data_IF_385419423217
#
_entry.id   IF_385419423217
#
_cell.length_a   1.000
_cell.length_b   1.000
_cell.length_c   1.000
_cell.angle_alpha   90.00
_cell.angle_beta   90.00
_cell.angle_gamma   90.00
#
_symmetry.space_group_name_H-M   'P 1'
#
loop_
_entity.id
_entity.type
_entity.pdbx_description
1 polymer ?
#
# COMPACT_ATOMS: atom_id res chain seq x y z
N UNK A 1 -2.33 -42.38 29.90
CA UNK A 1 -1.98 -42.99 29.02
C UNK A 1 -0.49 -42.14 28.72
N UNK A 2 0.76 -43.21 28.20
CA UNK A 2 1.71 -42.71 27.66
C UNK A 2 1.75 -42.54 26.11
N UNK A 3 1.30 -41.27 25.12
CA UNK A 3 0.98 -41.12 23.99
C UNK A 3 2.47 -41.41 23.36
N UNK A 4 2.49 -42.65 22.64
CA UNK A 4 4.00 -42.96 22.17
C UNK A 4 3.74 -42.28 20.56
N UNK A 5 5.42 -41.83 20.35
CA UNK A 5 5.69 -41.63 18.73
C UNK A 5 5.84 -43.12 18.27
N UNK A 6 5.93 -43.07 17.02
CA UNK A 6 6.24 -44.79 15.88
C UNK A 6 7.99 -44.89 16.45
N UNK A 7 8.50 -46.16 16.07
CA UNK A 7 9.93 -45.91 16.58
C UNK A 7 10.38 -45.50 14.80
N UNK A 8 11.49 -44.90 15.39
CA UNK A 8 12.15 -44.15 14.77
C UNK A 8 11.49 -42.55 14.70
N UNK A 9 10.05 -42.21 15.33
CA UNK A 9 9.88 -41.12 15.90
C UNK A 9 8.43 -40.35 14.57
N UNK A 10 7.85 -39.65 15.02
CA UNK A 10 6.81 -39.10 14.11
C UNK A 10 6.99 -38.99 12.65
N UNK A 11 7.76 -38.62 12.12
CA UNK A 11 8.59 -38.90 10.71
C UNK A 11 8.25 -39.76 9.61
N UNK A 12 8.50 -40.74 10.74
CA UNK A 12 8.65 -42.96 10.31
C UNK A 12 7.27 -43.06 10.01
N UNK A 13 5.88 -42.53 10.58
CA UNK A 13 4.89 -42.88 10.37
C UNK A 13 4.18 -41.38 10.19
N UNK A 14 3.95 -40.24 9.80
CA UNK A 14 2.95 -39.45 9.97
C UNK A 14 1.52 -39.24 10.05
N UNK A 15 0.85 -40.67 9.26
CA UNK A 15 -0.43 -41.27 9.39
C UNK A 15 -0.54 -41.69 10.86
N UNK A 16 0.10 -42.93 11.28
CA UNK A 16 -0.14 -43.43 12.61
C UNK A 16 -0.28 -42.23 13.41
N UNK A 17 1.04 -41.20 13.51
CA UNK A 17 0.88 -40.21 14.71
C UNK A 17 -0.03 -39.30 14.52
N UNK A 18 -0.67 -38.59 13.48
CA UNK A 18 -2.01 -37.73 13.43
C UNK A 18 -3.08 -38.48 14.04
N UNK A 19 -2.87 -40.13 13.71
CA UNK A 19 -4.43 -40.57 14.23
C UNK A 19 -4.08 -40.59 15.86
N UNK A 20 -2.99 -40.70 16.13
CA UNK A 20 -2.61 -40.70 17.86
C UNK A 20 -2.78 -39.35 18.65
N UNK A 21 -2.68 -38.30 18.15
CA UNK A 21 -3.53 -36.95 17.92
C UNK A 21 -4.24 -36.69 18.33
N UNK A 22 -5.08 -37.13 17.31
CA UNK A 22 -6.89 -37.09 17.25
C UNK A 22 -7.44 -38.02 18.01
N UNK A 23 -6.66 -38.94 18.27
CA UNK A 23 -7.43 -40.24 19.92
C UNK A 23 -7.29 -39.01 21.16
N UNK A 24 -5.48 -38.64 21.16
CA UNK A 24 -5.66 -37.78 22.25
C UNK A 24 -6.24 -36.25 22.19
N UNK A 25 -6.40 -35.98 21.71
CA UNK A 25 -7.31 -34.57 21.69
C UNK A 25 -8.53 -34.98 21.95
N UNK A 26 -9.20 -35.83 21.49
CA UNK A 26 -10.43 -36.31 21.57
C UNK A 26 -10.84 -36.73 22.83
N UNK A 27 -9.81 -37.73 23.64
CA UNK A 27 -9.68 -38.12 25.04
C UNK A 27 -9.65 -36.79 25.68
N UNK A 28 -9.05 -35.78 25.79
CA UNK A 28 -8.77 -34.83 26.38
C UNK A 28 -10.27 -34.14 26.56
N UNK A 29 -10.62 -33.82 25.07
CA UNK A 29 -11.82 -32.97 25.03
C UNK A 29 -13.31 -33.58 25.54
N UNK A 30 -13.64 -35.17 25.44
CA UNK A 30 -14.59 -35.60 26.25
C UNK A 30 -14.32 -35.59 28.07
N UNK A 31 -12.77 -35.43 28.43
CA UNK A 31 -12.50 -35.62 29.61
C UNK A 31 -12.92 -33.72 29.78
N UNK A 32 -12.28 -32.66 29.81
CA UNK A 32 -12.81 -31.61 29.66
C UNK A 32 -13.77 -30.93 29.54
N UNK A 33 -15.05 -31.40 29.16
CA UNK A 33 -16.36 -31.22 28.32
C UNK A 33 -17.46 -31.73 29.61
N UNK A 34 -16.98 -32.61 30.42
CA UNK A 34 -17.68 -33.21 31.53
C UNK A 34 -17.90 -32.11 32.88
N UNK A 35 -16.65 -30.73 32.68
CA UNK A 35 -16.55 -29.72 33.43
C UNK A 35 -17.60 -29.10 33.23
N UNK A 36 -17.97 -27.91 34.35
CA UNK A 36 -18.66 -26.72 33.64
C UNK A 36 -17.64 -25.79 33.96
N UNK A 37 -17.96 -24.77 33.68
CA UNK A 37 -17.24 -23.02 32.91
C UNK A 37 -16.48 -22.99 34.35
N UNK A 38 -16.69 -23.07 35.67
CA UNK A 38 -16.09 -22.58 37.09
C UNK A 38 -15.19 -23.99 36.81
N UNK A 39 -15.59 -24.79 37.24
CA UNK A 39 -14.74 -25.92 37.57
C UNK A 39 -13.28 -26.25 36.42
N UNK A 40 -13.60 -25.66 34.92
CA UNK A 40 -12.51 -25.45 34.00
C UNK A 40 -11.44 -24.74 34.46
N UNK A 41 -12.10 -23.41 34.68
CA UNK A 41 -11.29 -22.10 35.20
C UNK A 41 -10.41 -22.33 36.51
N UNK A 42 -10.79 -23.43 37.36
CA UNK A 42 -10.37 -23.71 38.64
C UNK A 42 -8.97 -24.53 38.11
N UNK A 43 -9.34 -26.00 37.65
CA UNK A 43 -8.80 -26.67 37.03
C UNK A 43 -7.45 -26.23 36.48
N UNK A 44 -7.52 -25.49 35.62
CA UNK A 44 -6.60 -24.40 34.96
C UNK A 44 -5.51 -23.50 36.04
N UNK A 45 -6.36 -23.36 37.06
CA UNK A 45 -5.48 -22.09 37.83
C UNK A 45 -4.71 -23.36 38.64
N UNK A 46 -4.94 -24.43 38.97
CA UNK A 46 -4.44 -25.49 40.09
C UNK A 46 -3.51 -26.08 38.71
N UNK A 47 -3.54 -26.24 37.81
CA UNK A 47 -2.59 -27.03 37.18
C UNK A 47 -1.33 -26.13 37.14
N UNK A 48 -1.58 -24.85 37.02
CA UNK A 48 -0.67 -23.66 36.50
C UNK A 48 0.28 -23.48 38.60
N UNK A 49 -0.74 -23.11 39.53
CA UNK A 49 -0.18 -23.79 40.64
C UNK A 49 0.80 -24.16 40.84
N UNK A 50 0.40 -25.88 40.81
CA UNK A 50 1.36 -26.67 40.81
C UNK A 50 2.67 -27.32 40.12
N UNK A 51 2.90 -26.14 39.39
CA UNK A 51 4.15 -25.99 38.50
C UNK A 51 5.49 -25.88 39.66
N UNK A 52 6.20 -25.86 39.63
CA UNK A 52 7.36 -25.53 40.85
C UNK A 52 7.46 -26.17 42.11
N UNK A 53 8.97 -26.48 42.63
CA UNK A 53 9.02 -27.24 43.66
C UNK A 53 9.99 -25.72 44.77
N UNK A 54 9.16 -25.77 45.81
CA UNK A 54 9.70 -24.75 46.83
C UNK A 54 10.06 -25.75 48.43
N UNK A 55 10.79 -25.08 48.55
CA UNK A 55 11.53 -26.12 49.68
C UNK A 55 11.37 -24.88 51.09
N UNK A 56 10.06 -24.98 51.87
CA UNK A 56 9.34 -24.40 52.84
C UNK A 56 9.97 -24.54 54.01
N UNK A 57 10.83 -23.23 54.59
CA UNK A 57 10.97 -23.63 56.12
C UNK A 57 12.86 -23.30 56.04
N UNK A 58 13.59 -23.05 54.79
CA UNK A 58 14.86 -22.28 55.42
C UNK A 58 15.13 -20.61 55.28
N UNK A 59 15.29 -20.74 56.22
CA UNK A 59 15.43 -18.91 56.06
C UNK A 59 16.49 -18.67 54.77
N UNK A 60 15.83 -18.05 54.54
CA UNK A 60 16.66 -17.07 53.10
C UNK A 60 17.04 -16.06 53.20
N UNK A 61 18.51 -15.87 53.42
CA UNK A 61 19.40 -15.05 53.79
C UNK A 61 18.80 -13.66 53.04
N UNK A 62 18.76 -12.57 53.19
CA UNK A 62 18.26 -11.38 52.37
C UNK A 62 18.76 -10.82 51.17
N UNK A 63 20.18 -11.21 51.59
CA UNK A 63 21.46 -10.82 50.29
C UNK A 63 21.12 -12.17 49.70
N UNK A 64 20.87 -13.56 48.91
CA UNK A 64 20.81 -13.88 48.10
C UNK A 64 21.99 -13.54 46.96
N UNK A 65 23.56 -13.71 47.16
CA UNK A 65 24.68 -12.85 46.21
C UNK A 65 24.65 -14.20 45.51
N UNK A 66 23.73 -14.29 44.46
CA UNK A 66 24.07 -14.72 42.98
C UNK A 66 25.54 -14.52 42.36
N UNK A 67 26.43 -15.13 42.54
CA UNK A 67 27.45 -14.91 41.59
C UNK A 67 27.15 -15.50 40.27
N UNK A 68 26.55 -14.06 39.50
CA UNK A 68 26.05 -13.70 38.28
C UNK A 68 27.62 -13.15 37.97
N UNK A 69 27.94 -13.88 37.01
CA UNK A 69 28.66 -13.62 35.99
C UNK A 69 28.00 -12.27 35.37
N UNK A 70 28.63 -11.07 35.28
CA UNK A 70 27.67 -10.01 34.43
C UNK A 70 27.28 -10.96 33.18
N UNK A 71 25.64 -10.79 33.40
CA UNK A 71 24.99 -11.41 32.20
C UNK A 71 25.52 -10.87 30.77
N UNK A 72 26.56 -11.60 30.54
CA UNK A 72 26.65 -11.54 29.13
C UNK A 72 25.69 -11.68 28.35
N UNK A 73 24.67 -10.94 28.34
CA UNK A 73 24.24 -10.89 27.28
C UNK A 73 24.55 -10.41 26.42
N UNK A 74 25.04 -10.85 25.16
CA UNK A 74 25.71 -10.65 23.88
C UNK A 74 24.86 -9.49 23.63
N UNK A 75 24.92 -8.02 24.10
CA UNK A 75 24.84 -6.67 23.17
C UNK A 75 24.99 -6.99 21.91
N UNK A 76 23.73 -7.07 21.42
CA UNK A 76 23.71 -7.66 19.78
C UNK A 76 24.72 -7.12 19.61
N UNK A 77 25.70 -8.09 18.64
CA UNK A 77 26.63 -7.42 18.61
C UNK A 77 26.48 -6.29 17.26
N UNK A 78 27.59 -4.96 18.08
CA UNK A 78 26.66 -3.61 17.49
C UNK A 78 27.20 -3.94 16.30
N UNK A 79 26.39 -3.91 14.88
CA UNK A 79 26.31 -4.20 13.82
C UNK A 79 27.36 -2.80 13.04
N UNK A 80 28.49 -2.91 12.81
CA UNK A 80 28.97 -2.06 12.25
C UNK A 80 28.10 -0.83 10.98
N UNK A 81 28.24 0.01 11.42
CA UNK A 81 27.48 1.35 10.70
C UNK A 81 27.47 0.84 9.52
N UNK A 82 28.73 0.94 8.84
CA UNK A 82 29.03 0.42 7.13
C UNK A 82 28.41 -0.86 6.84
N UNK A 83 28.15 -1.68 7.91
CA UNK A 83 27.46 -3.00 7.10
C UNK A 83 25.89 -2.77 7.22
N UNK A 84 25.08 -1.99 7.82
CA UNK A 84 24.27 -1.54 7.52
C UNK A 84 23.59 -0.74 6.17
N UNK A 85 24.58 0.37 6.37
CA UNK A 85 24.56 1.26 5.42
C UNK A 85 24.50 0.47 3.73
N UNK A 86 26.14 -0.55 3.98
CA UNK A 86 25.96 -0.97 3.17
C UNK A 86 24.65 -2.15 2.37
N UNK A 87 23.81 -2.39 3.56
CA UNK A 87 23.07 -3.04 3.45
C UNK A 87 21.25 -2.63 2.52
N UNK A 88 21.63 -1.05 3.29
CA UNK A 88 20.16 -0.11 2.55
C UNK A 88 20.58 0.05 1.48
N UNK A 89 21.89 0.23 0.69
CA UNK A 89 22.41 0.74 0.10
C UNK A 89 21.97 0.05 -1.77
N UNK A 90 22.65 -1.30 -0.90
CA UNK A 90 22.35 -2.45 -1.93
C UNK A 90 20.49 -2.80 -2.08
N UNK A 91 19.85 -2.76 -0.80
CA UNK A 91 18.12 -2.34 -1.30
C UNK A 91 17.83 -1.69 -1.62
N UNK A 92 18.19 -0.47 -1.97
CA UNK A 92 17.68 0.49 -2.51
C UNK A 92 17.92 0.29 -4.14
N UNK A 93 19.32 -0.11 -4.45
CA UNK A 93 19.78 -0.18 -5.66
C UNK A 93 18.92 -0.94 -6.16
N UNK A 94 18.35 -2.69 -5.96
CA UNK A 94 17.91 -3.46 -6.00
C UNK A 94 16.21 -3.37 -6.48
N UNK A 95 15.57 -1.92 -5.35
CA UNK A 95 14.58 -1.56 -5.66
C UNK A 95 14.16 -1.08 -6.89
N UNK A 96 15.20 -0.32 -7.03
CA UNK A 96 15.11 0.90 -8.70
C UNK A 96 15.51 -0.19 -9.48
N UNK A 97 15.96 -0.77 -9.59
CA UNK A 97 16.41 -1.99 -10.83
C UNK A 97 15.31 -2.76 -11.13
N UNK A 98 13.96 -3.49 -10.35
CA UNK A 98 13.27 -4.18 -10.55
C UNK A 98 11.97 -3.90 -9.10
N UNK A 99 11.65 -2.47 -9.53
CA UNK A 99 9.97 -2.54 -8.63
C UNK A 99 9.07 -3.68 -8.50
N UNK A 100 8.83 -4.61 -9.41
CA UNK A 100 8.21 -5.79 -9.65
C UNK A 100 8.74 -6.95 -9.10
N UNK A 101 9.66 -7.17 -8.25
CA UNK A 101 10.48 -8.11 -8.14
C UNK A 101 10.22 -8.06 -6.57
N UNK A 102 10.20 -9.64 -5.95
CA UNK A 102 10.50 -9.67 -4.46
C UNK A 102 11.60 -9.30 -4.56
N UNK A 103 12.11 -8.14 -3.03
CA UNK A 103 13.06 -8.24 -2.52
C UNK A 103 14.03 -9.69 -2.44
N UNK A 104 15.54 -9.31 -3.07
CA UNK A 104 15.84 -10.71 -1.95
C UNK A 104 16.21 -10.57 -0.60
N UNK A 105 16.72 -9.09 -0.18
CA UNK A 105 16.71 -9.00 1.28
C UNK A 105 15.59 -8.60 1.70
N UNK A 106 14.97 -9.03 3.21
CA UNK A 106 14.26 -8.80 3.94
C UNK A 106 13.86 -7.46 4.23
N UNK A 107 13.49 -6.70 3.40
CA UNK A 107 12.79 -5.36 3.69
C UNK A 107 12.34 -5.24 5.48
N UNK A 108 11.86 -6.26 5.70
CA UNK A 108 11.35 -5.98 7.27
C UNK A 108 11.99 -6.18 8.45
N UNK A 109 12.91 -7.23 8.20
CA UNK A 109 14.02 -7.41 9.27
C UNK A 109 15.18 -6.16 8.86
N UNK A 110 15.39 -5.91 7.77
CA UNK A 110 16.27 -4.64 8.02
C UNK A 110 15.76 -3.34 8.42
N UNK A 111 14.17 -2.71 8.46
CA UNK A 111 13.52 -1.67 8.96
C UNK A 111 13.66 -1.95 10.15
N UNK A 112 13.14 -3.95 11.02
CA UNK A 112 13.50 -3.56 12.57
C UNK A 112 14.64 -3.27 12.93
N UNK A 113 15.65 -3.55 12.11
CA UNK A 113 17.30 -3.74 12.64
C UNK A 113 17.56 -2.27 12.42
N UNK A 114 16.99 -1.34 12.11
CA UNK A 114 17.46 0.47 12.17
C UNK A 114 16.77 1.09 13.08
N UNK A 115 15.28 0.55 13.46
CA UNK A 115 14.33 0.24 14.63
C UNK A 115 15.40 0.37 16.02
N UNK A 116 16.13 -0.65 15.73
CA UNK A 116 16.67 -0.57 17.42
C UNK A 116 17.97 -0.01 17.49
N UNK A 117 18.70 0.20 15.80
CA UNK A 117 19.70 1.17 15.79
C UNK A 117 19.70 2.68 16.18
N UNK A 118 18.16 2.81 15.68
CA UNK A 118 17.78 4.24 16.16
C UNK A 118 17.46 4.54 17.81
N UNK A 119 16.75 3.63 18.42
CA UNK A 119 16.07 3.72 19.22
C UNK A 119 17.61 3.61 20.58
N UNK A 120 19.15 3.05 19.81
CA UNK A 120 20.34 2.68 20.79
C UNK A 120 21.06 4.68 20.45
N UNK A 121 20.86 4.98 19.45
CA UNK A 121 21.44 6.43 19.58
C UNK A 121 20.25 7.87 20.05
N UNK A 122 19.11 7.05 20.11
CA UNK A 122 18.13 7.50 20.88
C UNK A 122 18.64 7.86 22.50
N UNK A 123 18.94 6.58 22.96
CA UNK A 123 19.28 6.47 24.37
C UNK A 123 20.67 6.91 24.83
N UNK A 124 21.82 6.89 23.80
CA UNK A 124 23.02 7.39 23.79
C UNK A 124 22.67 9.16 23.90
N UNK A 125 21.75 9.56 23.09
CA UNK A 125 21.88 10.95 23.04
C UNK A 125 21.09 11.27 24.58
N UNK A 126 19.95 11.25 25.09
CA UNK A 126 19.75 11.18 26.22
C UNK A 126 20.32 11.01 27.66
N UNK A 127 21.47 9.85 27.31
CA UNK A 127 22.48 9.87 28.15
C UNK A 127 23.55 10.70 28.06
N UNK A 128 23.72 11.66 26.86
CA UNK A 128 24.61 12.61 26.63
C UNK A 128 23.97 13.95 27.78
N UNK A 129 22.86 14.17 27.38
CA UNK A 129 22.42 15.42 27.43
C UNK A 129 22.05 15.43 29.40
N UNK A 130 22.17 14.07 29.49
CA UNK A 130 21.96 14.03 30.99
C UNK A 130 20.57 14.16 31.55
N UNK A 131 19.25 13.43 30.86
CA UNK A 131 18.41 13.44 31.00
C UNK A 131 17.17 12.07 30.98
N UNK A 132 18.92 11.01 31.46
CA UNK A 132 18.38 9.62 31.35
C UNK A 132 17.35 9.36 32.72
N UNK A 133 17.38 9.95 34.15
CA UNK A 133 16.03 9.95 35.45
C UNK A 133 15.05 11.04 35.08
N UNK A 134 15.03 12.27 33.65
CA UNK A 134 14.10 12.62 33.80
C UNK A 134 13.12 11.39 32.90
N UNK A 135 13.47 11.15 31.59
CA UNK A 135 13.17 10.22 31.13
C UNK A 135 12.53 8.62 31.95
N UNK A 136 13.08 8.33 32.91
CA UNK A 136 13.21 7.36 33.39
C UNK A 136 11.77 7.84 34.28
N UNK A 137 11.51 8.79 35.06
CA UNK A 137 10.84 8.82 36.30
C UNK A 137 9.45 9.18 35.41
N UNK A 138 9.01 9.94 34.16
CA UNK A 138 8.65 9.80 32.97
C UNK A 138 7.51 8.96 32.75
N UNK A 139 9.05 7.89 32.26
CA UNK A 139 8.13 6.48 31.82
C UNK A 139 8.19 5.61 33.08
N UNK A 140 7.73 6.01 34.88
CA UNK A 140 7.04 5.64 35.70
C UNK A 140 6.00 5.73 35.94
N UNK A 141 5.74 7.26 35.78
CA UNK A 141 4.45 7.95 35.80
C UNK A 141 3.46 7.32 34.79
N UNK A 142 3.94 7.51 33.91
CA UNK A 142 2.76 6.77 32.53
C UNK A 142 2.61 5.39 32.47
N UNK A 143 3.76 4.57 33.31
CA UNK A 143 3.68 3.09 33.09
C UNK A 143 2.34 2.82 34.66
N UNK A 144 2.45 3.78 35.43
CA UNK A 144 1.16 3.97 36.53
C UNK A 144 -0.25 4.08 36.39
N UNK A 145 0.08 5.33 35.57
CA UNK A 145 -1.28 5.86 34.30
C UNK A 145 -1.79 4.64 33.82
N UNK A 146 -1.36 4.36 33.19
CA UNK A 146 -1.94 3.02 32.11
C UNK A 146 -2.22 1.63 32.65
N UNK A 147 -1.13 1.52 33.94
CA UNK A 147 -1.74 0.15 34.85
C UNK A 147 -3.04 -0.07 35.47
N UNK A 148 -3.92 1.35 35.28
CA UNK A 148 -5.05 2.01 36.35
C UNK A 148 -6.18 2.01 35.16
N UNK A 149 -5.75 1.82 34.08
CA UNK A 149 -6.58 1.99 32.61
C UNK A 149 -7.45 2.95 32.43
N UNK A 150 -6.58 3.84 33.10
CA UNK A 150 -7.22 5.86 33.20
C UNK A 150 -6.58 6.18 31.63
N UNK A 151 -7.15 6.95 31.09
CA UNK A 151 -6.83 7.19 30.35
C UNK A 151 -5.73 9.11 30.63
N UNK A 152 -4.32 8.82 29.80
CA UNK A 152 -3.48 9.91 29.86
C UNK A 152 -4.29 11.02 30.36
N UNK A 153 -4.04 11.51 31.74
CA UNK A 153 -3.90 13.25 32.02
C UNK A 153 -3.79 14.11 31.13
N UNK A 154 -4.04 14.65 31.16
CA UNK A 154 -3.59 16.40 30.31
C UNK A 154 -2.41 16.59 31.02
N UNK A 155 -2.14 16.67 32.14
CA UNK A 155 -1.10 17.06 33.01
C UNK A 155 0.12 15.98 32.63
N UNK A 156 -0.14 15.24 32.98
CA UNK A 156 1.01 13.94 32.19
C UNK A 156 1.67 14.23 31.06
N UNK A 157 0.37 14.67 30.11
CA UNK A 157 0.55 14.95 28.39
C UNK A 157 0.91 16.05 28.21
N UNK A 158 1.64 17.28 28.97
CA UNK A 158 1.98 18.79 28.70
C UNK A 158 3.56 17.93 29.34
N UNK A 159 3.66 17.26 30.27
CA UNK A 159 5.53 16.92 30.85
C UNK A 159 5.96 16.28 30.26
N UNK A 160 5.09 15.15 29.47
CA UNK A 160 5.98 14.42 27.93
C UNK A 160 6.21 15.47 26.81
N UNK A 161 5.45 16.48 26.48
CA UNK A 161 5.38 16.97 25.59
C UNK A 161 6.36 18.03 25.57
N UNK A 162 6.20 18.74 27.45
CA UNK A 162 7.56 19.49 27.45
C UNK A 162 9.25 18.91 27.57
N UNK A 163 9.36 17.76 28.39
CA UNK A 163 10.50 17.00 27.67
C UNK A 163 10.98 16.47 26.72
N UNK A 164 9.94 15.98 25.90
CA UNK A 164 10.21 15.62 23.98
C UNK A 164 10.14 17.01 23.84
N UNK A 165 10.06 18.39 24.20
CA UNK A 165 10.41 19.88 23.21
C UNK A 165 12.46 19.95 23.69
N UNK A 166 12.37 19.48 25.19
CA UNK A 166 13.64 19.99 25.74
C UNK A 166 14.67 19.13 25.33
N UNK A 167 14.25 17.58 25.13
CA UNK A 167 14.92 16.67 24.01
C UNK A 167 15.39 17.51 22.99
N UNK A 168 14.25 17.78 21.65
CA UNK A 168 14.77 18.50 20.73
C UNK A 168 15.14 19.13 20.29
N UNK A 169 14.85 20.36 21.27
CA UNK A 169 15.67 21.62 21.13
C UNK A 169 17.65 21.42 21.41
N UNK A 170 17.86 20.67 22.63
CA UNK A 170 18.65 20.24 23.19
C UNK A 170 19.81 19.00 22.11
N UNK A 171 18.83 18.55 21.05
CA UNK A 171 19.66 17.38 20.27
C UNK A 171 20.64 17.51 19.58
N UNK A 172 20.75 18.68 19.10
CA UNK A 172 22.30 19.02 18.29
C UNK A 172 23.29 19.09 19.00
N UNK A 173 23.14 19.35 20.53
CA UNK A 173 24.29 19.39 21.59
C UNK A 173 24.80 17.86 21.66
N UNK A 174 23.90 17.09 21.63
CA UNK A 174 24.42 15.82 22.05
C UNK A 174 25.22 14.88 20.82
N UNK A 175 26.81 14.46 21.03
CA UNK A 175 27.81 13.77 20.07
C UNK A 175 26.90 13.43 18.89
N UNK A 176 26.56 12.44 18.97
CA UNK A 176 25.55 11.23 18.20
C UNK A 176 24.77 12.27 17.40
N UNK A 177 24.25 13.61 17.30
CA UNK A 177 22.66 14.07 17.25
C UNK A 177 23.18 13.41 15.52
N UNK A 178 24.40 14.39 14.78
CA UNK A 178 24.07 13.73 13.15
C UNK A 178 24.11 12.23 12.83
N UNK A 179 24.83 11.42 13.80
CA UNK A 179 24.51 9.60 13.68
C UNK A 179 22.66 9.22 13.49
N UNK A 180 22.01 9.77 14.36
CA UNK A 180 20.95 9.69 15.30
C UNK A 180 20.35 10.27 13.45
N UNK A 181 20.26 11.26 13.53
CA UNK A 181 20.12 11.80 12.32
C UNK A 181 20.13 10.98 10.91
N UNK A 182 21.32 10.94 10.40
CA UNK A 182 21.27 9.56 9.92
C UNK A 182 20.70 8.61 9.73
N UNK A 183 20.33 8.07 10.74
CA UNK A 183 19.94 6.49 10.93
C UNK A 183 17.86 6.79 10.74
N UNK A 184 17.41 8.11 11.48
CA UNK A 184 16.23 8.22 11.64
C UNK A 184 15.67 8.52 10.16
N UNK A 185 16.64 9.72 9.09
CA UNK A 185 16.24 9.85 7.71
C UNK A 185 16.46 8.36 6.51
N UNK A 186 17.07 7.21 7.10
CA UNK A 186 17.37 5.87 6.58
C UNK A 186 15.87 5.70 6.77
N UNK A 187 15.37 5.53 7.82
CA UNK A 187 14.34 4.99 8.21
C UNK A 187 13.12 5.14 7.71
N UNK A 188 13.32 6.50 7.34
CA UNK A 188 12.22 7.21 6.54
C UNK A 188 11.95 6.64 5.40
N UNK A 189 13.02 6.58 5.00
CA UNK A 189 13.14 6.59 2.94
C UNK A 189 12.61 4.89 3.52
N UNK A 190 13.54 4.31 4.24
CA UNK A 190 13.05 2.74 3.66
C UNK A 190 11.17 2.17 3.83
N UNK A 191 10.81 2.87 4.82
CA UNK A 191 9.16 3.08 5.30
C UNK A 191 8.48 3.40 4.53
N UNK A 192 8.39 4.46 3.83
CA UNK A 192 8.52 4.84 2.31
C UNK A 192 8.21 4.12 1.22
N UNK A 193 9.72 3.55 1.22
CA UNK A 193 9.30 2.60 -0.25
C UNK A 193 8.53 1.19 0.02
N UNK A 194 8.33 0.57 1.80
CA UNK A 194 7.66 -0.37 1.86
C UNK A 194 6.15 0.09 1.98
N UNK A 195 6.00 0.89 2.25
CA UNK A 195 4.08 1.64 1.69
C UNK A 195 3.80 1.90 0.23
N UNK A 196 4.82 2.19 -0.54
CA UNK A 196 5.01 1.66 -1.98
C UNK A 196 5.27 0.54 -2.74
N UNK A 197 5.87 -0.24 -2.17
CA UNK A 197 5.55 -1.56 -2.15
C UNK A 197 4.64 -2.72 -2.40
N UNK A 198 4.12 -2.33 -0.62
CA UNK A 198 2.43 -2.43 -0.24
C UNK A 198 1.36 -1.99 -1.02
N UNK A 199 1.68 -0.83 -0.93
CA UNK A 199 0.66 -0.27 -2.29
C UNK A 199 0.66 -0.84 -3.66
N UNK A 200 1.83 -1.10 -4.03
CA UNK A 200 1.81 -1.94 -5.67
C UNK A 200 1.17 -3.07 -6.11
N UNK A 201 1.62 -4.18 -4.25
CA UNK A 201 1.24 -5.60 -4.02
C UNK A 201 -0.49 -5.38 -4.69
N UNK A 202 -0.68 -4.15 -3.58
CA UNK A 202 -2.61 -4.45 -3.55
C UNK A 202 -3.07 -4.08 -5.10
N UNK A 203 -2.30 -2.74 -5.81
CA UNK A 203 -2.63 -2.62 -6.93
C UNK A 203 -2.77 -3.68 -7.88
N UNK A 204 -1.95 -4.66 -7.95
CA UNK A 204 -2.02 -5.95 -8.73
C UNK A 204 -2.35 -6.88 -8.61
N UNK A 205 -3.06 -7.21 -6.93
CA UNK A 205 -4.51 -7.77 -6.59
C UNK A 205 -5.90 -7.55 -7.55
N UNK A 206 -5.87 -5.85 -7.05
CA UNK A 206 -6.88 -5.45 -7.45
C UNK A 206 -7.05 -5.30 -9.01
N UNK A 207 -6.49 -5.42 -9.72
CA UNK A 207 -5.85 -5.29 -11.27
C UNK A 207 -6.54 -6.77 -11.74
N UNK A 208 -5.80 -7.90 -10.58
CA UNK A 208 -6.07 -9.12 -11.01
C UNK A 208 -7.90 -9.56 -10.51
N UNK A 209 -8.32 -9.29 -9.35
CA UNK A 209 -9.54 -9.23 -9.15
C UNK A 209 -10.53 -8.61 -9.72
N UNK A 210 -10.09 -7.63 -10.71
CA UNK A 210 -10.81 -7.06 -12.05
C UNK A 210 -11.10 -7.44 -12.77
N UNK A 211 -9.87 -7.96 -13.12
CA UNK A 211 -9.96 -8.67 -14.95
C UNK A 211 -10.82 -10.05 -14.42
N UNK A 212 -10.83 -10.98 -13.50
CA UNK A 212 -11.48 -11.47 -13.14
C UNK A 212 -12.74 -11.85 -13.21
N UNK A 213 -12.98 -10.26 -12.78
CA UNK A 213 -14.53 -10.13 -12.47
C UNK A 213 -14.88 -9.69 -14.09
N UNK A 214 -14.30 -9.29 -14.60
CA UNK A 214 -14.78 -8.88 -15.98
C UNK A 214 -15.06 -10.02 -17.30
N UNK A 215 -13.63 -10.85 -16.63
CA UNK A 215 -13.76 -12.09 -17.70
C UNK A 215 -15.24 -13.06 -17.14
N UNK A 216 -16.21 -12.90 -15.63
CA UNK A 216 -16.52 -13.54 -15.33
C UNK A 216 -18.20 -12.69 -15.91
N UNK A 217 -18.59 -11.61 -16.44
CA UNK A 217 -19.24 -10.47 -16.44
C UNK A 217 -19.38 -10.79 -18.50
N UNK A 218 -18.05 -10.80 -19.24
CA UNK A 218 -18.02 -11.23 -20.35
C UNK A 218 -18.58 -12.70 -20.93
N UNK A 219 -17.56 -13.93 -20.03
CA UNK A 219 -17.98 -15.02 -20.27
C UNK A 219 -19.40 -15.88 -19.81
N UNK A 220 -19.99 -14.80 -18.88
CA UNK A 220 -21.73 -14.83 -18.95
C UNK A 220 -22.82 -15.25 -19.60
N UNK A 221 -22.96 -17.01 -19.86
CA UNK A 221 -23.48 -17.19 -20.85
C UNK A 221 -24.83 -16.57 -21.62
N UNK A 222 -25.49 -15.80 -20.72
CA UNK A 222 -26.61 -15.16 -20.96
C UNK A 222 -26.39 -14.06 -21.62
N UNK A 223 -25.26 -13.41 -20.87
CA UNK A 223 -24.69 -12.32 -22.21
C UNK A 223 -24.41 -12.28 -23.94
N UNK A 224 -23.38 -13.73 -23.35
CA UNK A 224 -22.98 -14.03 -24.86
C UNK A 224 -23.97 -14.93 -25.74
N UNK A 225 -25.15 -15.44 -25.49
CA UNK A 225 -26.03 -15.98 -26.07
C UNK A 225 -27.30 -14.66 -26.84
N UNK A 226 -26.87 -13.59 -25.98
CA UNK A 226 -28.19 -12.23 -26.37
C UNK A 226 -27.12 -11.63 -27.18
N UNK A 227 -25.83 -11.49 -26.67
CA UNK A 227 -24.56 -11.31 -28.20
C UNK A 227 -25.03 -11.53 -29.75
N UNK A 228 -25.02 -12.82 -29.18
CA UNK A 228 -24.68 -13.71 -30.60
C UNK A 228 -26.22 -13.86 -31.65
N UNK A 229 -27.21 -13.49 -30.60
CA UNK A 229 -29.00 -13.26 -30.93
C UNK A 229 -28.61 -11.76 -31.40
N UNK A 230 -28.09 -10.75 -31.36
CA UNK A 230 -28.55 -9.68 -31.91
C UNK A 230 -27.66 -9.84 -33.13
N UNK A 231 -26.06 -10.14 -32.53
CA UNK A 231 -25.19 -10.32 -34.18
C UNK A 231 -26.06 -10.72 -35.78
N UNK A 232 -26.83 -11.84 -35.42
CA UNK A 232 -27.52 -12.61 -36.35
C UNK A 232 -28.97 -11.84 -36.88
N UNK A 233 -29.27 -11.24 -35.65
CA UNK A 233 -30.89 -10.35 -36.24
C UNK A 233 -30.12 -9.14 -37.13
N UNK A 234 -28.79 -8.07 -36.85
CA UNK A 234 -27.70 -7.73 -37.47
C UNK A 234 -27.66 -7.69 -38.80
N UNK A 235 -27.28 -9.14 -38.49
CA UNK A 235 -26.47 -9.59 -39.91
C UNK A 235 -28.19 -9.83 -40.92
N UNK A 236 -28.96 -10.79 -40.47
CA UNK A 236 -30.66 -10.85 -41.10
C UNK A 236 -30.79 -9.87 -41.99
N UNK A 237 -30.91 -8.39 -40.66
CA UNK A 237 -31.11 -7.20 -42.08
C UNK A 237 -30.19 -6.62 -42.74
N UNK A 238 -29.26 -7.23 -43.38
CA UNK A 238 -27.91 -6.47 -43.98
C UNK A 238 -27.40 -5.22 -43.92
N UNK A 239 -27.56 -4.32 -42.77
CA UNK A 239 -27.38 -3.30 -41.89
C UNK A 239 -25.99 -2.70 -42.46
N UNK A 240 -25.63 -1.96 -42.87
CA UNK A 240 -24.33 -1.86 -43.15
C UNK A 240 -23.81 -0.55 -42.44
N UNK A 241 -24.71 0.19 -41.80
CA UNK A 241 -24.34 1.01 -40.90
C UNK A 241 -25.44 1.49 -39.94
N UNK A 242 -25.23 2.02 -38.86
CA UNK A 242 -26.35 2.34 -37.80
C UNK A 242 -27.59 2.75 -37.93
N UNK A 243 -27.50 3.95 -38.90
CA UNK A 243 -28.66 4.67 -39.79
C UNK A 243 -29.37 3.24 -40.49
N UNK A 244 -29.04 2.13 -40.66
CA UNK A 244 -30.00 0.94 -41.23
C UNK A 244 -30.56 0.32 -40.82
N UNK A 245 -30.63 0.46 -39.33
CA UNK A 245 -31.24 -0.45 -38.44
C UNK A 245 -32.73 0.47 -38.02
N UNK A 246 -33.74 -0.81 -37.95
CA UNK A 246 -35.01 0.35 -37.35
C UNK A 246 -34.64 0.30 -35.69
N UNK A 247 -36.30 1.18 -35.63
CA UNK A 247 -36.44 1.77 -34.17
C UNK A 247 -36.40 0.19 -33.00
N UNK A 248 -36.58 -0.54 -33.35
CA UNK A 248 -36.86 -1.90 -32.44
C UNK A 248 -35.45 -2.33 -32.19
N UNK A 249 -35.14 -2.46 -33.41
CA UNK A 249 -33.09 -2.43 -32.80
C UNK A 249 -32.33 -2.01 -32.10
N UNK A 250 -32.24 -0.83 -32.60
CA UNK A 250 -31.90 0.10 -32.21
C UNK A 250 -31.93 0.49 -30.68
N UNK A 251 -33.36 0.09 -29.74
CA UNK A 251 -33.97 -0.62 -28.76
C UNK A 251 -33.18 -1.26 -27.99
N UNK A 252 -33.43 -2.65 -28.95
CA UNK A 252 -32.47 -3.72 -28.17
C UNK A 252 -31.37 -3.63 -28.12
N UNK A 253 -30.71 -2.86 -28.66
CA UNK A 253 -29.08 -3.08 -28.84
C UNK A 253 -28.86 -1.72 -27.74
N UNK A 254 -29.66 -1.03 -27.70
CA UNK A 254 -29.49 0.16 -26.32
C UNK A 254 -30.07 -0.66 -24.75
N UNK A 255 -30.93 -1.66 -24.88
CA UNK A 255 -31.22 -2.18 -23.77
C UNK A 255 -30.34 -3.58 -23.30
N UNK A 256 -29.55 -3.86 -24.39
CA UNK A 256 -28.49 -4.93 -23.86
C UNK A 256 -26.94 -4.17 -23.48
N UNK A 257 -27.10 -3.10 -23.86
CA UNK A 257 -25.72 -2.33 -22.96
C UNK A 257 -25.85 -1.99 -22.18
N UNK A 258 -27.05 -1.25 -21.81
CA UNK A 258 -27.62 -0.85 -20.40
C UNK A 258 -27.20 -2.00 -19.55
N UNK A 259 -28.05 -3.48 -19.69
CA UNK A 259 -27.57 -4.57 -18.86
C UNK A 259 -25.80 -4.69 -18.81
N UNK A 260 -25.37 -4.68 -19.80
CA UNK A 260 -23.52 -5.35 -19.78
C UNK A 260 -23.31 -4.31 -18.96
N UNK A 261 -23.41 -2.73 -18.74
CA UNK A 261 -23.16 -1.70 -18.30
C UNK A 261 -23.28 -1.99 -16.99
N UNK A 262 -24.50 -2.42 -16.28
CA UNK A 262 -25.36 -2.88 -15.64
C UNK A 262 -24.14 -3.82 -14.74
N UNK A 263 -23.96 -4.70 -15.16
CA UNK A 263 -23.21 -6.30 -14.75
C UNK A 263 -21.73 -5.83 -14.30
N UNK A 264 -21.02 -4.77 -15.51
CA UNK A 264 -19.60 -4.57 -15.33
C UNK A 264 -19.71 -3.46 -13.53
N UNK A 265 -20.90 -2.37 -13.83
CA UNK A 265 -20.76 -1.78 -12.45
C UNK A 265 -21.31 -2.03 -11.03
N UNK A 266 -22.16 -3.11 -11.29
CA UNK A 266 -22.00 -4.26 -10.03
C UNK A 266 -20.58 -5.06 -9.85
N UNK A 267 -20.21 -5.55 -11.17
CA UNK A 267 -18.38 -6.23 -10.49
C UNK A 267 -17.47 -5.07 -9.97
N UNK A 268 -17.86 -4.16 -10.79
CA UNK A 268 -16.52 -2.89 -9.85
C UNK A 268 -17.11 -2.38 -8.63
N UNK A 269 -18.34 -2.56 -8.08
CA UNK A 269 -18.52 -2.52 -7.14
C UNK A 269 -18.06 -4.02 -5.83
N UNK A 270 -18.38 -4.90 -6.32
CA UNK A 270 -17.93 -6.12 -5.79
C UNK A 270 -16.67 -6.23 -5.59
N UNK A 271 -15.45 -5.11 -6.11
CA UNK A 271 -13.91 -5.44 -5.87
C UNK A 271 -13.81 -4.31 -4.82
N UNK A 272 -14.94 -3.19 -4.43
CA UNK A 272 -14.94 -2.56 -3.35
C UNK A 272 -14.29 -1.12 -4.44
N UNK A 273 -14.38 -0.95 -5.04
CA UNK A 273 -13.19 0.03 -5.71
C UNK A 273 -14.60 1.18 -5.94
N UNK A 274 -16.45 1.42 -5.65
CA UNK A 274 -16.66 2.03 -6.01
C UNK A 274 -16.63 3.04 -4.85
N UNK A 275 -16.42 2.78 -3.65
CA UNK A 275 -16.77 3.35 -2.26
C UNK A 275 -15.03 4.64 -1.98
N UNK A 276 -13.86 4.40 -2.64
CA UNK A 276 -12.91 5.58 -2.84
C UNK A 276 -12.78 6.87 -3.50
N UNK A 277 -13.75 6.12 -4.94
CA UNK A 277 -14.13 7.53 -5.68
C UNK A 277 -15.11 8.31 -5.61
N UNK A 278 -15.65 7.89 -5.04
CA UNK A 278 -17.20 8.95 -4.94
C UNK A 278 -17.53 9.28 -3.55
N UNK A 279 -16.71 9.57 -2.92
CA UNK A 279 -17.04 10.41 -1.77
C UNK A 279 -16.31 12.03 -1.53
N UNK A 280 -17.32 12.99 -2.55
CA UNK A 280 -17.49 14.38 -2.55
C UNK A 280 -16.98 14.90 -0.94
N UNK A 281 -16.05 14.90 -0.17
CA UNK A 281 -15.48 15.80 0.65
C UNK A 281 -15.43 14.63 2.10
N UNK A 282 -13.90 14.31 2.26
CA UNK A 282 -13.31 14.57 3.44
C UNK A 282 -11.58 14.19 3.13
N UNK A 283 -10.87 15.69 2.95
CA UNK A 283 -9.66 15.49 3.33
C UNK A 283 -8.88 16.07 2.07
N UNK A 284 -9.33 17.22 1.58
CA UNK A 284 -8.17 18.08 1.28
C UNK A 284 -7.70 17.72 0.32
N UNK A 285 -8.38 16.99 -1.03
CA UNK A 285 -7.53 17.20 -2.27
C UNK A 285 -9.18 17.43 -3.00
N UNK A 286 -9.06 19.17 -3.88
CA UNK A 286 -9.47 19.43 -4.89
C UNK A 286 -9.36 18.46 -6.02
N UNK A 287 -10.29 17.83 -6.27
CA UNK A 287 -10.73 17.24 -7.17
C UNK A 287 -10.15 18.01 -8.56
N UNK A 288 -9.51 17.59 -9.20
CA UNK A 288 -8.77 18.15 -10.90
C UNK A 288 -9.91 17.69 -11.62
N UNK A 289 -10.85 16.96 -11.53
CA UNK A 289 -11.85 16.37 -12.94
C UNK A 289 -12.30 17.93 -13.38
N UNK A 290 -12.70 18.73 -12.37
CA UNK A 290 -13.43 19.65 -13.51
C UNK A 290 -12.45 21.14 -14.14
N UNK A 291 -11.03 20.76 -14.03
CA UNK A 291 -9.83 21.97 -14.57
C UNK A 291 -9.43 20.88 -15.81
N UNK A 292 -9.42 19.61 -15.93
CA UNK A 292 -9.31 18.61 -17.13
C UNK A 292 -9.95 18.59 -17.57
N UNK A 293 -11.62 18.54 -17.63
CA UNK A 293 -12.63 18.80 -18.32
C UNK A 293 -12.76 20.08 -19.05
N UNK A 294 -12.49 21.29 -18.56
CA UNK A 294 -11.93 22.79 -19.30
C UNK A 294 -11.40 22.56 -20.03
N UNK A 295 -10.06 21.95 -19.67
CA UNK A 295 -8.78 22.27 -20.78
C UNK A 295 -9.25 21.25 -21.45
N UNK A 296 -10.14 20.31 -21.70
CA UNK A 296 -10.39 19.23 -23.00
C UNK A 296 -11.46 20.04 -23.79
N UNK A 297 -12.33 20.68 -22.82
CA UNK A 297 -13.55 21.33 -23.79
C UNK A 297 -12.84 23.07 -24.81
N UNK A 298 -11.79 22.96 -24.07
CA UNK A 298 -10.78 24.23 -24.36
C UNK A 298 -9.47 23.70 -25.91
N UNK A 299 -9.17 22.42 -25.68
CA UNK A 299 -8.77 22.07 -27.14
C UNK A 299 -9.64 21.87 -28.30
N UNK A 300 -10.76 21.01 -27.59
CA UNK A 300 -11.66 20.90 -28.91
C UNK A 300 -12.44 22.03 -29.20
N UNK A 301 -12.05 23.09 -28.77
CA UNK A 301 -13.13 24.50 -29.27
C UNK A 301 -11.69 24.96 -30.43
N UNK A 302 -10.40 24.92 -29.72
CA UNK A 302 -9.18 25.08 -30.73
C UNK A 302 -9.14 24.59 -31.88
N UNK A 303 -9.42 23.50 -31.87
CA UNK A 303 -9.18 22.59 -32.70
C UNK A 303 -10.60 22.75 -33.89
N UNK A 304 -11.90 23.08 -33.66
CA UNK A 304 -12.72 23.52 -34.31
C UNK A 304 -12.64 24.96 -35.01
N UNK A 305 -12.33 25.64 -33.86
CA UNK A 305 -11.45 27.19 -34.75
C UNK A 305 -10.92 26.66 -35.97
N UNK A 306 -9.54 26.37 -35.55
CA UNK A 306 -8.90 26.04 -36.44
C UNK A 306 -9.50 25.52 -37.57
N UNK A 307 -10.13 24.08 -37.28
CA UNK A 307 -10.67 23.72 -38.44
C UNK A 307 -11.78 24.60 -39.46
N UNK A 308 -12.31 25.57 -38.57
CA UNK A 308 -13.20 26.31 -39.61
C UNK A 308 -12.73 27.63 -40.15
N UNK A 309 -11.84 27.89 -39.21
CA UNK A 309 -11.09 29.42 -39.61
C UNK A 309 -9.73 29.23 -40.59
N UNK A 310 -9.00 28.37 -40.50
CA UNK A 310 -7.87 28.23 -41.19
C UNK A 310 -8.22 27.19 -42.61
N UNK A 311 -8.34 28.69 -43.50
CA UNK A 311 -8.41 28.43 -44.95
C UNK A 311 -6.86 27.01 -45.48
N UNK A 312 -5.98 27.37 -44.85
CA UNK A 312 -4.61 26.95 -45.29
C UNK A 312 -4.83 25.39 -44.55
N UNK A 313 -5.35 25.35 -43.80
CA UNK A 313 -5.68 24.02 -42.60
C UNK A 313 -6.61 23.28 -43.68
N UNK A 314 -7.46 23.50 -43.82
CA UNK A 314 -8.59 22.82 -44.66
C UNK A 314 -8.21 22.40 -45.92
N UNK A 315 -7.50 23.55 -46.57
CA UNK A 315 -6.85 22.84 -48.09
C UNK A 315 -5.63 21.74 -47.84
N UNK A 316 -4.75 21.69 -46.81
CA UNK A 316 -3.87 20.77 -46.73
C UNK A 316 -4.69 19.15 -45.97
N UNK A 317 -6.26 19.23 -45.35
CA UNK A 317 -6.95 18.51 -45.27
C UNK A 317 -8.06 17.41 -46.52
N UNK A 318 -7.95 18.49 -47.72
CA UNK A 318 -8.30 18.34 -48.78
C UNK A 318 -7.64 17.77 -49.63
N UNK A 319 -6.26 18.16 -49.83
CA UNK A 319 -4.98 17.55 -50.56
C UNK A 319 -4.78 16.50 -50.27
N UNK A 320 -5.00 15.91 -48.72
CA UNK A 320 -4.34 14.60 -48.11
C UNK A 320 -5.75 13.71 -48.53
N UNK A 321 -6.41 14.29 -48.89
CA UNK A 321 -7.95 13.17 -49.07
C UNK A 321 -7.64 13.04 -50.41
N UNK A 322 -7.70 14.04 -51.32
CA UNK A 322 -7.47 13.77 -52.76
C UNK A 322 -6.13 12.74 -52.81
N UNK A 323 -4.90 12.94 -52.53
CA UNK A 323 -3.79 12.01 -52.39
C UNK A 323 -4.02 10.96 -51.76
N UNK A 324 -4.30 10.80 -51.23
CA UNK A 324 -5.46 9.41 -50.29
C UNK A 324 -5.53 8.56 -51.45
N UNK A 325 -6.98 9.01 -51.99
CA UNK A 325 -7.51 8.54 -52.83
C UNK A 325 -7.29 8.45 -54.59
N UNK A 326 -5.92 9.04 -54.57
CA UNK A 326 -4.94 8.64 -55.88
C UNK A 326 -4.28 7.47 -55.70
N UNK A 327 -3.55 7.62 -54.29
CA UNK A 327 -2.78 6.35 -53.96
C UNK A 327 -3.36 4.91 -53.98
N UNK A 328 -4.88 4.68 -53.90
CA UNK A 328 -5.45 3.50 -53.74
C UNK A 328 -5.24 2.75 -52.39
N UNK A 329 -5.20 1.27 -52.64
CA UNK A 329 -4.63 0.88 -51.52
C UNK A 329 -3.54 -0.03 -51.63
N UNK A 330 -2.69 0.29 -52.52
CA UNK A 330 -1.02 0.51 -52.46
C UNK A 330 -0.73 1.54 -52.82
N UNK A 331 -0.08 2.38 -52.14
CA UNK A 331 0.80 3.89 -52.56
C UNK A 331 2.10 3.28 -53.03
N UNK A 332 2.44 4.16 -54.55
CA UNK A 332 3.44 4.41 -54.71
C UNK A 332 4.39 4.79 -54.12
N UNK A 333 5.97 4.57 -54.19
CA UNK A 333 6.77 5.17 -53.31
C UNK A 333 6.98 7.38 -52.99
N UNK A 334 6.40 7.73 -54.18
CA UNK A 334 6.23 9.25 -54.62
C UNK A 334 5.11 9.41 -53.69
N UNK A 335 3.76 8.92 -53.87
CA UNK A 335 2.14 9.16 -53.28
C UNK A 335 2.71 8.38 -51.68
N UNK A 336 3.12 7.83 -51.15
CA UNK A 336 3.57 7.38 -49.86
C UNK A 336 4.36 8.90 -49.10
N UNK A 337 5.39 9.14 -49.96
CA UNK A 337 6.27 10.58 -49.07
C UNK A 337 5.30 11.61 -49.21
N UNK A 338 4.43 11.72 -49.78
CA UNK A 338 3.67 12.77 -50.65
C UNK A 338 2.23 13.12 -49.31
N UNK A 339 2.04 11.74 -48.86
CA UNK A 339 1.03 11.38 -47.88
C UNK A 339 1.82 11.48 -46.34
N UNK A 340 3.00 10.95 -46.09
CA UNK A 340 3.56 11.69 -44.84
C UNK A 340 3.98 12.79 -44.81
N UNK A 341 4.32 13.86 -45.29
CA UNK A 341 4.40 15.19 -45.54
C UNK A 341 2.91 15.64 -44.91
N UNK A 342 2.37 15.59 -45.78
CA UNK A 342 0.58 16.51 -45.80
C UNK A 342 0.22 15.77 -44.19
N UNK A 343 0.38 14.81 -44.11
CA UNK A 343 0.00 14.58 -42.16
C UNK A 343 1.52 15.06 -41.86
N UNK A 344 2.60 15.10 -41.60
CA UNK A 344 2.86 15.54 -40.90
C UNK A 344 2.68 17.54 -40.64
N UNK A 345 2.52 17.96 -42.08
CA UNK A 345 2.26 18.94 -41.72
C UNK A 345 0.84 19.68 -41.25
N UNK A 346 -0.06 18.37 -41.43
CA UNK A 346 -1.08 18.98 -40.65
C UNK A 346 -1.02 18.43 -39.16
N UNK A 347 -0.16 17.69 -38.52
CA UNK A 347 0.41 17.46 -37.17
C UNK A 347 1.22 18.36 -36.52
N UNK A 348 2.03 19.29 -37.33
CA UNK A 348 2.31 20.66 -36.74
C UNK A 348 1.48 21.33 -36.86
N UNK A 349 0.40 21.74 -37.80
CA UNK A 349 -0.69 23.05 -37.52
C UNK A 349 -1.47 22.37 -36.38
N UNK A 350 -1.71 21.14 -35.96
CA UNK A 350 -2.97 21.25 -34.79
C UNK A 350 -1.73 21.56 -33.56
N UNK A 351 -0.43 20.77 -33.54
CA UNK A 351 0.14 21.38 -32.52
C UNK A 351 0.22 22.72 -32.20
N UNK A 352 0.32 23.40 -33.44
CA UNK A 352 1.21 25.03 -32.80
C UNK A 352 -0.53 25.78 -32.49
N UNK A 353 -1.69 25.16 -33.18
CA UNK A 353 -2.75 26.07 -32.53
C UNK A 353 -3.47 25.13 -31.01
N UNK A 354 -2.87 24.34 -30.65
CA UNK A 354 -3.06 23.98 -29.29
C UNK A 354 -2.01 23.74 -28.47
N UNK A 355 -0.67 24.22 -28.67
CA UNK A 355 0.50 24.61 -28.14
C UNK A 355 -0.07 25.54 -26.83
N UNK A 356 -0.83 26.35 -26.91
CA UNK A 356 -1.54 27.58 -25.84
C UNK A 356 -2.13 26.72 -24.35
N UNK A 357 -2.40 25.49 -25.31
CA UNK A 357 -3.50 24.28 -24.81
C UNK A 357 -2.20 23.79 -23.78
N UNK A 358 -1.69 23.34 -24.53
CA UNK A 358 -0.47 22.72 -23.81
C UNK A 358 1.06 23.10 -22.82
N UNK A 359 0.86 24.76 -22.91
CA UNK A 359 1.27 25.47 -21.92
C UNK A 359 0.50 25.31 -20.27
N UNK A 360 -0.88 25.31 -20.78
CA UNK A 360 -1.95 24.77 -19.54
C UNK A 360 -1.78 23.76 -19.11
N UNK A 361 -1.73 22.76 -20.13
CA UNK A 361 -1.49 20.75 -19.45
C UNK A 361 0.06 21.14 -18.95
N UNK A 362 1.11 21.65 -19.28
CA UNK A 362 2.22 21.55 -18.32
C UNK A 362 1.97 22.15 -17.32
N UNK A 363 1.36 23.46 -17.00
CA UNK A 363 0.93 23.50 -15.72
C UNK A 363 0.29 22.96 -14.89
N UNK A 364 -0.76 21.96 -15.59
CA UNK A 364 -1.78 20.92 -14.76
C UNK A 364 -0.39 20.19 -13.93
N UNK A 365 0.25 19.27 -15.54
CA UNK A 365 1.23 18.24 -14.57
C UNK A 365 2.12 19.24 -13.62
N UNK A 366 2.51 20.25 -13.85
CA UNK A 366 3.22 20.29 -12.68
C UNK A 366 2.17 21.05 -11.75
N UNK A 367 1.65 21.18 -11.24
CA UNK A 367 0.18 21.69 -10.56
C UNK A 367 0.13 20.28 -9.87
N UNK A 368 -0.23 18.84 -10.48
CA UNK A 368 0.48 17.62 -9.99
C UNK A 368 1.65 17.07 -9.11
N UNK A 369 2.69 17.24 -10.50
CA UNK A 369 3.82 17.18 -10.04
C UNK A 369 4.51 18.15 -8.92
N UNK A 370 3.99 19.12 -8.71
CA UNK A 370 3.98 19.86 -7.03
C UNK A 370 2.75 19.53 -6.47
N UNK A 371 2.33 19.10 -6.53
CA UNK A 371 1.33 18.91 -5.25
C UNK A 371 1.46 16.98 -5.71
N UNK A 372 3.17 16.71 -5.63
CA UNK A 372 3.47 15.32 -5.09
C UNK A 372 4.37 16.52 -4.47
N UNK A 373 5.33 17.94 -4.27
CA UNK A 373 5.66 18.78 -3.31
C UNK A 373 4.55 18.93 -2.49
N UNK A 374 4.69 18.01 -1.39
CA UNK A 374 4.09 18.47 0.52
C UNK A 374 4.10 20.33 -0.09
N UNK A 375 2.86 20.54 0.54
CA UNK A 375 2.52 22.01 0.84
C UNK A 375 3.54 21.62 1.88
N UNK A 376 4.69 22.80 2.25
CA UNK A 376 5.06 22.61 4.10
C UNK A 376 3.83 23.11 4.68
N UNK A 377 3.31 21.90 5.33
CA UNK A 377 2.46 22.37 5.77
C UNK A 377 1.66 20.50 6.74
N UNK A 378 1.74 19.14 6.33
CA UNK A 378 2.22 18.33 6.83
C UNK A 378 3.20 17.21 7.08
N UNK A 379 3.70 17.54 7.39
CA UNK A 379 4.89 16.83 8.27
C UNK A 379 4.71 15.81 8.46
N UNK A 380 4.86 14.14 8.26
CA UNK A 380 4.65 13.47 9.73
C UNK A 380 5.52 13.89 10.74
N UNK A 381 4.51 14.83 11.81
CA UNK A 381 4.86 15.03 13.04
C UNK A 381 5.85 14.06 13.79
N UNK A 382 6.89 14.45 14.67
CA UNK A 382 7.43 13.32 15.03
C UNK A 382 6.66 12.70 15.97
N UNK A 383 5.24 13.18 16.15
CA UNK A 383 4.30 12.63 17.10
C UNK A 383 3.36 11.34 16.19
N UNK A 384 3.47 11.83 14.84
CA UNK A 384 2.73 10.35 14.18
C UNK A 384 3.96 9.18 13.82
N UNK A 385 4.68 9.31 13.74
CA UNK A 385 5.80 8.56 13.98
C UNK A 385 5.75 7.70 15.46
N UNK A 386 5.71 8.30 16.36
CA UNK A 386 5.77 8.17 17.67
C UNK A 386 3.90 7.00 17.88
N UNK A 387 3.06 7.61 17.16
CA UNK A 387 2.02 6.79 17.54
C UNK A 387 2.15 5.15 16.24
N UNK A 388 2.57 5.17 15.63
CA UNK A 388 2.69 3.91 14.86
C UNK A 388 3.65 3.04 15.24
N UNK A 389 5.26 3.68 16.26
CA UNK A 389 5.80 3.26 17.03
C UNK A 389 5.56 2.74 18.29
N UNK A 390 4.38 3.47 18.89
CA UNK A 390 4.03 3.19 20.27
C UNK A 390 2.48 1.81 19.94
N UNK A 391 2.06 1.63 18.82
CA UNK A 391 1.39 0.36 18.69
C UNK A 391 2.20 -0.80 18.76
N UNK A 392 3.25 -1.11 18.44
CA UNK A 392 4.48 -1.91 18.28
C UNK A 392 5.32 -2.42 19.60
N UNK A 393 5.10 -1.48 20.71
CA UNK A 393 5.61 -2.10 21.96
C UNK A 393 3.85 -2.76 22.57
N UNK A 394 4.12 -4.04 22.14
CA UNK A 394 3.73 -5.45 23.30
C UNK A 394 5.10 -5.37 24.10
N UNK A 395 4.99 -5.13 25.19
CA UNK A 395 5.73 -4.97 26.38
C UNK A 395 6.27 -6.19 26.91
N UNK A 396 7.22 -6.64 26.43
CA UNK A 396 7.50 -7.84 27.01
C UNK A 396 9.23 -7.60 27.58
#
# INVERSE_FOLDING_TARGET
MQHREPIGGAHTDPSWTSQQIKIAINEAMDELTKLNTQDLLKDRNLKFRKLGGFQEGIPIDPKKGFNMRKRDIPVPPKISDSELEVEIEKLKQQISESPSAPPKFDLHKTIKKLEREVDQEFSEAVKALGLTERFSKLRDEVSKATSENQTIDPLLQDKIEKLNADFNQRLSAAPNSNKLQKKRDMLRELTEVKLLLDRNKETVRLKQKLKKKFDDVINNPRIKENYEALQSEIQRVGASSASDLDDELKKKITEFNKEVDLQLANAVKSVGLDDQFIKPGQNGSESLVPEIEELNNEVEKEIEILANSSTDFKRMIEELKVEVAKAGGTPDSESKNRIDDLTQKIKQSLAEATGSSSLKYENLVSKISGNGSLKAGESLTDDELREKIGANLNFS
#
